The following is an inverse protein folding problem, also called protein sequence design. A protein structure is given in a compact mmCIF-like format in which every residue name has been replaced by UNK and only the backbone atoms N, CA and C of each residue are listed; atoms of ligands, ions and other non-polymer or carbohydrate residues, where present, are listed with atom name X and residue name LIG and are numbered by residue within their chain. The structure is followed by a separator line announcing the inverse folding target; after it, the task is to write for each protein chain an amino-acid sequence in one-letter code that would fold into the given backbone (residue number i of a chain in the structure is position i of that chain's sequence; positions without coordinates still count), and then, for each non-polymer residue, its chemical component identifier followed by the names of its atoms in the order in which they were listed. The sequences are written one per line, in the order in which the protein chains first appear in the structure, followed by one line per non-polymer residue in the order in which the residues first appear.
data_IF_820349058988
#
_entry.id   IF_820349058988
#
_cell.length_a   1.000
_cell.length_b   1.000
_cell.length_c   1.000
_cell.angle_alpha   90.00
_cell.angle_beta   90.00
_cell.angle_gamma   90.00
#
_symmetry.space_group_name_H-M   'P 1'
#
loop_
_entity.id
_entity.type
_entity.pdbx_description
1 polymer ?
#
# COMPACT_ATOMS: atom_id res chain seq x y z
N UNK A 1 3.08 14.58 8.61
CA UNK A 1 3.05 13.39 9.61
C UNK A 1 3.70 12.55 8.57
N UNK A 2 4.65 12.30 9.55
CA UNK A 2 6.06 11.07 8.54
C UNK A 2 5.32 10.33 8.24
N UNK A 3 5.43 9.53 6.89
CA UNK A 3 5.11 7.66 6.92
C UNK A 3 5.50 6.97 8.04
N UNK A 4 5.31 6.10 8.96
CA UNK A 4 5.51 5.05 9.79
C UNK A 4 6.64 4.46 8.56
N UNK A 5 7.64 4.28 9.07
CA UNK A 5 8.86 2.99 8.80
C UNK A 5 9.05 2.20 9.89
N UNK A 6 8.46 1.07 9.98
CA UNK A 6 8.33 0.19 10.80
C UNK A 6 10.05 -0.69 10.84
N UNK A 7 10.74 -0.22 12.25
CA UNK A 7 12.06 -0.37 12.08
C UNK A 7 12.01 -2.69 11.94
N UNK A 8 12.99 -2.82 10.87
CA UNK A 8 13.24 -3.93 10.86
C UNK A 8 14.45 -4.88 12.08
N UNK A 9 13.93 -5.88 12.81
CA UNK A 9 14.84 -6.00 13.83
C UNK A 9 15.89 -7.35 13.12
N UNK A 10 16.73 -7.50 13.03
CA UNK A 10 17.75 -8.50 13.14
C UNK A 10 17.09 -9.63 12.62
N UNK A 11 16.50 -10.58 13.21
CA UNK A 11 15.60 -11.64 12.97
C UNK A 11 14.48 -11.65 12.06
N UNK A 12 13.79 -9.83 11.81
CA UNK A 12 13.26 -9.69 10.81
C UNK A 12 14.07 -9.74 9.42
N UNK A 13 14.52 -8.99 9.42
CA UNK A 13 16.03 -8.86 8.29
C UNK A 13 16.35 -10.24 7.57
N UNK A 14 16.88 -11.42 8.80
CA UNK A 14 16.99 -12.49 8.02
C UNK A 14 16.10 -13.07 8.02
N UNK A 15 15.30 -13.45 8.23
CA UNK A 15 14.12 -14.05 7.77
C UNK A 15 13.51 -13.16 5.95
N UNK A 16 13.62 -12.34 6.10
CA UNK A 16 13.28 -11.71 5.23
C UNK A 16 13.97 -12.13 3.45
N UNK A 17 15.42 -12.05 4.12
CA UNK A 17 16.54 -12.88 3.17
C UNK A 17 16.12 -13.90 3.21
N UNK A 18 16.11 -15.14 3.80
CA UNK A 18 15.71 -16.72 3.99
C UNK A 18 14.54 -17.06 3.03
N UNK A 19 13.81 -15.65 3.03
CA UNK A 19 12.14 -15.79 2.38
C UNK A 19 12.55 -15.34 0.45
N UNK A 20 13.79 -14.51 0.70
CA UNK A 20 13.85 -14.05 -0.73
C UNK A 20 15.01 -15.32 -1.55
N UNK A 21 15.65 -15.60 -0.82
CA UNK A 21 16.56 -17.23 -1.70
C UNK A 21 15.70 -18.85 -1.48
N UNK A 22 14.54 -18.42 -1.55
CA UNK A 22 13.71 -19.75 -1.69
C UNK A 22 12.96 -19.65 -2.94
N UNK A 23 13.17 -17.98 -3.62
CA UNK A 23 12.88 -18.08 -5.14
C UNK A 23 13.90 -17.96 -6.00
N UNK A 24 14.93 -18.50 -5.70
CA UNK A 24 16.50 -18.42 -6.43
C UNK A 24 16.92 -19.75 -6.79
N UNK A 25 16.75 -19.99 -8.02
CA UNK A 25 17.33 -21.60 -8.46
C UNK A 25 18.70 -21.83 -8.48
N UNK A 26 18.68 -22.66 -7.55
CA UNK A 26 20.44 -22.51 -6.87
C UNK A 26 21.48 -23.80 -8.47
N UNK A 27 20.35 -23.63 -9.36
CA UNK A 27 21.48 -24.06 -10.29
C UNK A 27 21.54 -23.13 -11.52
N UNK A 28 21.02 -22.30 -11.64
CA UNK A 28 21.15 -20.98 -12.86
C UNK A 28 21.20 -19.55 -11.54
N UNK A 29 21.38 -19.41 -10.90
CA UNK A 29 21.19 -18.15 -10.08
C UNK A 29 20.17 -17.43 -10.17
N UNK A 30 19.34 -17.68 -10.73
CA UNK A 30 17.97 -16.42 -11.63
C UNK A 30 17.21 -16.62 -10.57
N UNK A 31 15.87 -15.55 -10.30
CA UNK A 31 14.97 -15.40 -9.72
C UNK A 31 14.18 -16.64 -10.79
N UNK A 32 12.80 -17.20 -9.93
CA UNK A 32 11.62 -17.99 -10.46
C UNK A 32 11.13 -16.89 -10.99
N UNK A 33 10.46 -17.01 -12.17
CA UNK A 33 9.47 -16.04 -12.90
C UNK A 33 7.73 -15.49 -12.11
N UNK A 34 7.86 -16.65 -10.75
CA UNK A 34 6.88 -16.79 -10.16
C UNK A 34 5.54 -16.39 -11.21
N UNK A 35 5.30 -17.36 -12.39
CA UNK A 35 4.15 -17.55 -13.19
C UNK A 35 2.76 -18.02 -12.74
N UNK A 36 3.03 -18.94 -11.43
CA UNK A 36 2.24 -19.88 -10.84
C UNK A 36 1.91 -19.32 -9.58
N UNK A 37 2.17 -17.85 -9.30
CA UNK A 37 1.67 -17.39 -7.91
C UNK A 37 0.62 -15.91 -7.83
N UNK A 38 -0.12 -15.94 -6.71
CA UNK A 38 -1.21 -15.61 -7.16
C UNK A 38 -1.01 -14.37 -5.92
N UNK A 39 -1.02 -13.19 -6.32
CA UNK A 39 -0.33 -12.11 -5.37
C UNK A 39 -2.15 -11.63 -4.47
N UNK A 40 -1.94 -11.89 -3.16
CA UNK A 40 -3.70 -11.20 -2.43
C UNK A 40 -2.62 -10.36 -1.84
N UNK A 41 -3.81 -8.95 -1.96
CA UNK A 41 -3.62 -7.78 -0.80
C UNK A 41 -5.29 -7.28 0.10
N UNK A 42 -5.10 -6.56 1.20
CA UNK A 42 -5.59 -6.12 1.50
C UNK A 42 -5.65 -4.46 1.51
N UNK A 43 -6.53 -3.79 1.52
CA UNK A 43 -6.21 -2.33 0.92
C UNK A 43 -7.43 -1.76 1.46
N UNK A 44 -7.83 -0.28 2.71
CA UNK A 44 -8.41 0.62 3.13
C UNK A 44 -8.62 1.98 1.90
N UNK A 45 -9.66 1.67 1.32
CA UNK A 45 -9.47 3.04 0.41
C UNK A 45 -10.30 3.81 1.30
N UNK A 46 -10.52 5.07 1.35
CA UNK A 46 -10.83 6.22 2.11
C UNK A 46 -11.71 7.42 0.79
N UNK A 47 -12.82 7.53 1.42
CA UNK A 47 -13.91 7.70 0.75
C UNK A 47 -13.11 9.64 -0.01
N UNK A 48 -12.37 10.30 1.42
CA UNK A 48 -12.17 11.58 1.31
C UNK A 48 -10.71 11.34 1.42
N UNK A 49 -9.93 12.28 0.91
CA UNK A 49 -8.52 12.69 1.68
C UNK A 49 -8.83 13.49 2.89
N UNK A 50 -7.37 13.68 3.68
CA UNK A 50 -7.70 14.54 4.52
C UNK A 50 -7.40 15.87 4.79
N UNK A 51 -6.64 16.18 3.45
CA UNK A 51 -6.96 17.61 3.76
C UNK A 51 -7.07 17.91 1.87
N UNK A 52 -7.68 18.85 1.16
CA UNK A 52 -7.96 19.06 0.20
C UNK A 52 -7.28 20.59 -0.78
N UNK A 53 -6.90 20.85 -1.10
CA UNK A 53 -6.40 21.95 -1.79
C UNK A 53 -7.76 22.26 -2.73
N UNK A 54 -8.09 23.89 -3.12
CA UNK A 54 -9.24 24.00 -3.85
C UNK A 54 -8.36 25.58 -4.23
N UNK A 55 -8.55 25.46 -5.63
CA UNK A 55 -8.21 26.76 -6.36
C UNK A 55 -9.76 27.63 -6.40
N UNK A 56 -9.58 28.78 -6.06
CA UNK A 56 -10.60 29.77 -5.78
C UNK A 56 -10.51 30.85 -6.33
N UNK A 57 -11.62 31.93 -6.81
CA UNK A 57 -11.86 32.76 -7.66
C UNK A 57 -12.17 34.16 -6.31
N UNK A 58 -11.31 35.27 -6.38
CA UNK A 58 -11.70 36.36 -4.93
C UNK A 58 -12.77 36.28 -5.26
N UNK A 59 -13.27 36.31 -3.92
CA UNK A 59 -14.44 36.13 -3.26
C UNK A 59 -14.97 35.14 -3.08
N UNK A 60 -14.60 34.01 -3.57
CA UNK A 60 -15.43 32.83 -3.58
C UNK A 60 -15.18 31.72 -2.27
N UNK A 61 -15.80 31.28 -0.96
CA UNK A 61 -15.74 30.35 0.05
C UNK A 61 -15.50 29.14 -0.38
N UNK A 62 -14.37 28.57 0.44
CA UNK A 62 -13.68 27.21 0.14
C UNK A 62 -15.34 26.18 0.17
N UNK A 63 -15.44 25.36 -0.24
CA UNK A 63 -16.09 24.06 0.25
C UNK A 63 -16.21 24.01 1.56
N UNK A 64 -17.66 23.91 2.25
CA UNK A 64 -17.35 23.91 3.86
C UNK A 64 -17.60 22.06 4.37
N UNK A 65 -16.43 22.16 4.96
CA UNK A 65 -15.85 20.69 5.68
C UNK A 65 -16.31 20.28 6.53
N UNK A 66 -17.70 19.07 6.70
CA UNK A 66 -18.02 19.11 8.42
C UNK A 66 -17.30 18.12 9.31
N UNK A 67 -16.25 17.14 8.40
CA UNK A 67 -15.36 15.95 9.23
C UNK A 67 -14.50 17.18 10.03
N UNK A 68 -13.53 16.83 11.18
CA UNK A 68 -13.03 17.32 11.97
C UNK A 68 -11.44 16.35 11.82
N UNK A 69 -11.24 15.41 11.34
CA UNK A 69 -10.19 14.33 11.99
C UNK A 69 -10.50 12.99 10.73
N UNK A 70 -9.40 13.04 10.17
CA UNK A 70 -9.08 11.69 9.31
C UNK A 70 -9.67 10.29 9.50
N UNK A 71 -9.77 10.11 10.96
CA UNK A 71 -10.86 8.79 11.47
C UNK A 71 -12.38 9.11 11.41
N UNK A 72 -12.64 9.80 11.19
CA UNK A 72 -13.96 9.70 11.03
C UNK A 72 -14.50 9.95 8.94
N UNK A 73 -12.99 9.58 8.38
CA UNK A 73 -14.06 9.42 6.88
C UNK A 73 -13.90 8.33 6.99
N UNK A 74 -15.06 7.65 6.06
CA UNK A 74 -15.66 6.40 5.68
C UNK A 74 -14.95 5.67 4.65
N UNK A 75 -14.12 4.49 5.45
CA UNK A 75 -13.36 3.36 4.48
C UNK A 75 -13.85 2.04 4.11
N UNK A 76 -13.59 1.74 2.49
CA UNK A 76 -13.97 0.42 2.19
C UNK A 76 -12.33 -0.57 1.67
N UNK A 77 -13.05 -1.68 2.63
CA UNK A 77 -11.85 -2.28 2.40
C UNK A 77 -11.70 -2.84 1.05
N UNK A 78 -10.67 -3.29 0.56
CA UNK A 78 -10.61 -3.86 -1.32
C UNK A 78 -9.73 -5.07 -0.68
N UNK A 79 -10.43 -6.28 -1.23
CA UNK A 79 -9.10 -7.33 -1.16
C UNK A 79 -9.10 -7.40 -3.05
N UNK A 80 -7.60 -7.69 -3.02
CA UNK A 80 -7.60 -8.13 -4.03
C UNK A 80 -6.43 -9.13 -4.67
N UNK A 81 -6.46 -9.52 -5.72
CA UNK A 81 -5.96 -11.10 -6.31
C UNK A 81 -5.65 -10.24 -7.67
N UNK A 82 -4.06 -11.06 -7.75
CA UNK A 82 -3.40 -10.27 -8.98
C UNK A 82 -2.22 -11.62 -9.23
N UNK A 83 -2.50 -12.24 -10.97
CA UNK A 83 -1.45 -13.19 -10.95
C UNK A 83 -0.52 -12.93 -12.15
N UNK A 84 0.14 -13.27 -12.72
CA UNK A 84 1.13 -13.26 -13.95
C UNK A 84 -0.11 -13.02 -15.43
N UNK A 85 0.50 -12.21 -16.30
CA UNK A 85 -0.85 -12.56 -17.39
C UNK A 85 -0.90 -14.30 -17.74
N UNK A 86 -1.58 -14.25 -18.49
CA UNK A 86 -1.43 -16.13 -19.44
C UNK A 86 -0.86 -15.72 -21.03
#
# INVERSE_FOLDING_TARGET
MARIRPTLTAGNKLSRVNQCLTFIDDSTLEFESMDNVVHVDEKWFYEDKDKRSYLLFPGEEPPHRTRKSKRFIPKTMFLAAVAGPR
#
